data_IF_727420726454
#
_entry.id   IF_727420726454
#
_cell.length_a   1.000
_cell.length_b   1.000
_cell.length_c   1.000
_cell.angle_alpha   90.00
_cell.angle_beta   90.00
_cell.angle_gamma   90.00
#
_symmetry.space_group_name_H-M   'P 1'
#
loop_
_entity.id
_entity.type
_entity.pdbx_description
1 polymer ?
#
# COMPACT_ATOMS: atom_id res chain seq x y z
N UNK A 1 -34.49 -58.03 66.96
CA UNK A 1 -34.13 -57.01 68.44
C UNK A 1 -33.97 -55.73 68.11
N UNK A 2 -34.72 -54.36 68.06
CA UNK A 2 -34.18 -53.39 67.32
C UNK A 2 -32.71 -52.53 68.20
N UNK A 3 -32.18 -51.77 67.55
CA UNK A 3 -31.12 -50.86 67.33
C UNK A 3 -31.12 -49.81 66.58
N UNK A 4 -31.81 -48.62 67.01
CA UNK A 4 -32.04 -47.17 66.09
C UNK A 4 -30.45 -47.18 66.07
N UNK A 5 -30.69 -46.13 65.41
CA UNK A 5 -29.46 -45.34 64.89
C UNK A 5 -29.81 -44.08 64.15
N UNK A 6 -30.38 -42.76 64.75
CA UNK A 6 -30.46 -41.74 63.90
C UNK A 6 -30.06 -40.78 64.67
N UNK A 7 -29.48 -39.39 63.82
CA UNK A 7 -29.12 -38.40 64.06
C UNK A 7 -27.64 -38.59 64.27
N UNK A 8 -26.62 -37.58 63.46
CA UNK A 8 -26.19 -36.05 63.94
C UNK A 8 -25.32 -36.00 62.86
N UNK A 9 -25.36 -34.39 62.65
CA UNK A 9 -25.22 -33.96 61.30
C UNK A 9 -23.54 -33.82 61.35
N UNK A 10 -23.17 -33.89 60.04
CA UNK A 10 -21.51 -33.53 60.06
C UNK A 10 -22.45 -32.52 58.45
N UNK A 11 -22.67 -31.52 58.45
CA UNK A 11 -23.33 -29.94 57.72
C UNK A 11 -21.77 -29.21 57.68
N UNK A 12 -20.53 -29.63 57.31
CA UNK A 12 -19.09 -29.00 57.28
C UNK A 12 -19.25 -28.09 56.40
N UNK A 13 -19.78 -26.41 56.54
CA UNK A 13 -20.04 -25.79 55.77
C UNK A 13 -18.38 -24.97 55.41
N UNK A 14 -17.26 -25.70 55.85
CA UNK A 14 -15.85 -25.31 55.23
C UNK A 14 -15.35 -25.84 53.77
N UNK A 15 -15.76 -27.34 53.61
CA UNK A 15 -15.76 -27.85 52.56
C UNK A 15 -16.44 -27.48 51.29
N UNK A 16 -17.68 -26.28 51.48
CA UNK A 16 -18.31 -26.32 50.60
C UNK A 16 -17.22 -24.57 50.04
N UNK A 17 -17.03 -23.54 50.88
CA UNK A 17 -16.49 -22.88 50.23
C UNK A 17 -14.88 -22.95 49.87
N UNK A 18 -14.24 -24.10 50.32
CA UNK A 18 -13.35 -24.27 49.54
C UNK A 18 -13.11 -24.56 48.60
N UNK A 19 -13.72 -25.70 47.85
CA UNK A 19 -14.36 -26.19 46.45
C UNK A 19 -15.14 -24.96 45.54
N UNK A 20 -15.39 -23.90 46.09
CA UNK A 20 -15.76 -23.06 45.13
C UNK A 20 -14.51 -21.85 44.97
N UNK A 21 -13.76 -21.77 46.13
CA UNK A 21 -12.49 -21.05 46.05
C UNK A 21 -11.61 -21.70 44.58
N UNK A 22 -11.58 -23.26 44.91
CA UNK A 22 -10.71 -23.83 43.89
C UNK A 22 -11.21 -23.90 42.61
N UNK A 23 -12.32 -24.32 42.62
CA UNK A 23 -12.62 -23.69 41.22
C UNK A 23 -12.65 -22.35 40.86
N UNK A 24 -12.95 -21.44 41.37
CA UNK A 24 -12.86 -20.42 41.05
C UNK A 24 -11.29 -19.36 40.55
N UNK A 25 -10.14 -20.25 41.08
CA UNK A 25 -8.90 -20.28 40.95
C UNK A 25 -8.57 -21.37 39.38
N UNK A 26 -8.70 -22.75 39.61
CA UNK A 26 -8.54 -23.32 38.86
C UNK A 26 -9.39 -22.31 37.09
N UNK A 27 -10.83 -21.61 37.31
CA UNK A 27 -10.97 -21.22 36.27
C UNK A 27 -10.28 -19.85 35.85
N UNK A 28 -9.43 -19.05 36.99
CA UNK A 28 -8.67 -17.93 36.24
C UNK A 28 -7.57 -18.16 36.28
N UNK A 29 -7.05 -19.58 36.61
CA UNK A 29 -5.37 -20.14 35.72
C UNK A 29 -6.22 -20.69 34.85
N UNK A 30 -7.05 -20.96 33.91
CA UNK A 30 -7.67 -21.66 32.67
C UNK A 30 -8.00 -20.43 32.03
N UNK A 31 -8.62 -19.35 32.33
CA UNK A 31 -8.92 -18.14 31.59
C UNK A 31 -7.53 -17.69 31.42
N UNK A 32 -6.66 -17.42 32.37
CA UNK A 32 -5.28 -16.69 32.45
C UNK A 32 -4.33 -17.50 31.46
N UNK A 33 -4.20 -18.62 31.09
CA UNK A 33 -3.70 -19.39 30.77
C UNK A 33 -4.22 -19.88 29.01
N UNK A 34 -5.71 -19.07 29.08
CA UNK A 34 -6.17 -19.32 27.62
C UNK A 34 -6.35 -17.85 26.93
N UNK A 35 -6.05 -17.01 27.75
CA UNK A 35 -5.95 -15.41 27.21
C UNK A 35 -4.36 -14.55 26.93
N UNK A 36 -3.32 -16.14 27.24
CA UNK A 36 -2.20 -15.71 26.25
C UNK A 36 -2.35 -16.23 24.56
N UNK A 37 -2.86 -14.90 24.47
CA UNK A 37 -3.09 -14.67 22.70
C UNK A 37 -1.48 -14.37 23.04
N UNK A 38 -0.70 -15.25 22.54
CA UNK A 38 0.55 -15.39 21.46
C UNK A 38 -0.09 -14.44 20.29
N UNK A 39 0.44 -13.39 20.34
CA UNK A 39 0.63 -12.48 18.78
C UNK A 39 1.26 -13.73 18.28
N UNK A 40 0.48 -14.31 17.67
CA UNK A 40 0.82 -15.00 16.27
C UNK A 40 1.27 -14.65 15.50
N UNK A 41 2.21 -14.70 15.18
CA UNK A 41 2.98 -13.28 14.15
C UNK A 41 2.24 -13.70 13.01
N UNK A 42 1.23 -12.64 12.86
CA UNK A 42 0.44 -12.32 11.22
C UNK A 42 1.39 -12.30 10.89
N UNK A 43 2.08 -12.83 9.59
CA UNK A 43 2.88 -12.28 8.89
C UNK A 43 2.33 -11.34 8.32
N UNK A 44 3.44 -10.42 8.20
CA UNK A 44 3.22 -8.52 7.60
C UNK A 44 2.52 -8.80 6.27
N UNK A 45 1.62 -8.16 5.72
CA UNK A 45 1.22 -8.29 4.26
C UNK A 45 2.18 -8.80 3.04
N UNK A 46 3.07 -8.82 3.32
CA UNK A 46 4.07 -8.91 2.47
C UNK A 46 4.26 -10.20 2.32
N UNK A 47 3.98 -11.32 3.29
CA UNK A 47 3.97 -13.15 2.85
C UNK A 47 3.00 -13.71 1.67
N UNK A 48 1.99 -12.78 1.70
CA UNK A 48 0.69 -13.05 0.56
C UNK A 48 1.18 -12.27 -0.78
N UNK A 49 1.77 -11.24 -0.55
CA UNK A 49 2.59 -10.60 -1.86
C UNK A 49 3.99 -10.75 -1.64
N UNK A 50 4.77 -10.97 -2.92
CA UNK A 50 6.01 -11.01 -3.05
C UNK A 50 6.57 -9.63 -3.45
N UNK A 51 6.07 -8.77 -2.62
CA UNK A 51 6.40 -7.57 -2.28
C UNK A 51 7.23 -7.02 -1.05
N UNK A 52 8.48 -7.30 -1.67
CA UNK A 52 9.76 -6.18 -0.41
C UNK A 52 8.78 -5.54 0.26
N UNK A 53 9.19 -5.20 1.63
CA UNK A 53 8.70 -4.49 2.85
C UNK A 53 9.65 -3.44 2.73
N UNK A 54 9.18 -2.43 1.12
CA UNK A 54 9.73 -1.45 0.95
C UNK A 54 9.77 -0.30 1.83
N UNK A 55 8.92 -0.33 2.58
CA UNK A 55 8.38 1.07 3.71
C UNK A 55 9.38 0.90 5.11
N UNK A 56 10.50 0.64 5.04
CA UNK A 56 11.81 0.60 6.04
C UNK A 56 13.31 0.97 5.71
N UNK A 57 13.14 1.74 4.06
CA UNK A 57 14.40 2.35 3.41
C UNK A 57 13.72 3.87 3.15
N UNK A 58 15.08 4.21 3.97
CA UNK A 58 14.76 5.68 3.53
C UNK A 58 15.67 5.80 1.70
N UNK A 59 14.33 5.48 0.97
CA UNK A 59 14.99 5.48 -0.17
C UNK A 59 14.92 7.08 -1.09
N UNK A 60 16.00 7.16 -0.60
CA UNK A 60 17.41 8.52 -1.25
C UNK A 60 17.05 8.28 -2.78
N UNK A 61 16.94 9.42 -3.60
CA UNK A 61 17.14 9.59 -5.18
C UNK A 61 18.68 9.18 -5.33
N UNK A 62 18.87 9.51 -6.59
CA UNK A 62 20.46 8.86 -6.68
C UNK A 62 20.82 10.52 -6.70
N UNK A 63 20.46 11.80 -7.15
CA UNK A 63 20.96 13.39 -6.98
C UNK A 63 20.14 14.28 -6.36
N UNK A 64 19.68 13.70 -4.36
CA UNK A 64 19.27 14.89 -3.81
C UNK A 64 19.61 16.25 -3.89
N UNK A 65 18.42 17.45 -3.95
CA UNK A 65 18.73 18.54 -3.98
C UNK A 65 19.77 19.08 -5.53
N UNK A 66 19.59 18.32 -5.99
CA UNK A 66 20.34 18.80 -7.51
C UNK A 66 19.06 17.64 -8.82
N UNK A 67 19.60 18.83 -10.18
CA UNK A 67 18.44 18.93 -11.00
C UNK A 67 17.27 18.88 -10.70
N UNK A 68 15.89 19.02 -11.04
CA UNK A 68 14.56 18.66 -10.18
C UNK A 68 13.97 19.19 -8.94
N UNK A 69 15.10 17.93 -8.27
CA UNK A 69 14.83 18.65 -6.93
C UNK A 69 15.64 19.13 -6.16
N UNK A 70 16.45 20.37 -7.29
CA UNK A 70 16.78 21.66 -6.18
C UNK A 70 15.34 22.64 -5.89
N UNK A 71 14.95 22.42 -6.64
CA UNK A 71 13.37 23.14 -6.11
C UNK A 71 12.08 21.88 -5.78
N UNK A 72 12.27 20.76 -6.25
CA UNK A 72 10.96 19.89 -5.74
C UNK A 72 11.70 18.54 -4.42
N UNK A 73 12.63 19.06 -4.03
CA UNK A 73 12.84 18.53 -2.98
C UNK A 73 11.89 18.17 -2.12
N UNK A 74 11.55 16.60 -1.57
CA UNK A 74 10.81 15.72 -1.27
C UNK A 74 9.28 15.51 -1.60
N UNK A 75 9.64 15.18 -3.12
CA UNK A 75 8.36 14.60 -4.00
C UNK A 75 9.00 13.15 -3.59
N UNK A 76 7.84 11.89 -3.35
CA UNK A 76 8.19 10.61 -3.75
C UNK A 76 8.59 10.29 -4.68
N UNK A 77 9.37 9.19 -4.95
CA UNK A 77 9.27 8.27 -6.02
C UNK A 77 8.07 7.28 -6.28
N UNK A 78 7.92 7.59 -7.83
CA UNK A 78 5.94 6.96 -8.15
C UNK A 78 6.60 5.50 -7.24
N UNK A 79 7.40 4.72 -7.43
CA UNK A 79 7.71 3.41 -6.67
C UNK A 79 9.04 3.39 -5.29
N UNK A 80 9.04 2.69 -5.06
CA UNK A 80 10.51 1.91 -4.31
C UNK A 80 11.95 2.45 -4.97
N UNK A 81 12.56 3.00 -5.00
CA UNK A 81 13.55 2.99 -5.45
C UNK A 81 14.58 2.26 -5.65
N UNK A 82 14.51 1.00 -4.91
CA UNK A 82 14.94 0.03 -4.77
C UNK A 82 13.92 -1.24 -5.88
N UNK A 83 13.13 -0.79 -6.24
CA UNK A 83 12.03 -1.62 -7.02
C UNK A 83 12.81 -1.69 -8.22
N UNK A 84 12.66 -2.34 -9.41
CA UNK A 84 12.97 -3.10 -10.54
C UNK A 84 12.74 -1.76 -11.34
N UNK A 85 11.62 -1.49 -11.29
CA UNK A 85 11.14 -0.40 -12.34
C UNK A 85 11.82 1.29 -12.19
N UNK A 86 11.79 1.32 -10.63
CA UNK A 86 12.68 3.13 -10.53
C UNK A 86 14.01 2.48 -11.05
N UNK A 87 14.79 1.57 -10.62
CA UNK A 87 16.45 1.33 -11.52
C UNK A 87 15.85 1.53 -12.84
N UNK A 88 15.10 0.98 -13.30
CA UNK A 88 15.26 1.37 -15.15
C UNK A 88 14.67 2.37 -15.55
N UNK A 89 13.80 3.24 -14.54
CA UNK A 89 13.64 5.09 -14.54
C UNK A 89 15.05 5.48 -14.69
N UNK A 90 15.44 5.23 -13.10
CA UNK A 90 16.80 6.27 -12.89
C UNK A 90 17.77 6.00 -14.55
N UNK A 91 18.31 4.37 -14.76
CA UNK A 91 19.43 4.40 -15.80
C UNK A 91 19.10 5.26 -16.98
N UNK A 92 17.25 5.23 -17.59
CA UNK A 92 16.87 6.17 -18.57
C UNK A 92 16.82 7.56 -18.50
N UNK A 93 16.51 7.79 -17.30
CA UNK A 93 16.84 9.34 -16.75
C UNK A 93 18.14 9.89 -17.27
N UNK A 94 18.66 8.97 -16.49
CA UNK A 94 20.58 9.54 -16.63
C UNK A 94 20.95 9.48 -17.89
N UNK A 95 20.51 8.82 -18.88
CA UNK A 95 20.68 8.75 -20.32
C UNK A 95 20.21 9.68 -21.26
N UNK A 96 19.42 10.90 -20.20
CA UNK A 96 18.83 12.22 -20.42
C UNK A 96 19.19 13.18 -20.12
N UNK A 97 20.27 12.94 -18.59
CA UNK A 97 20.57 14.10 -18.71
C UNK A 97 20.24 13.92 -16.97
N UNK A 98 19.22 13.21 -16.56
CA UNK A 98 18.54 13.53 -15.07
C UNK A 98 18.41 12.34 -14.54
N UNK A 99 19.40 11.96 -13.60
CA UNK A 99 19.64 10.63 -12.87
C UNK A 99 18.56 10.45 -11.94
N UNK A 100 17.85 11.32 -11.67
CA UNK A 100 16.63 11.27 -10.22
C UNK A 100 15.08 10.68 -11.31
N UNK A 101 15.41 10.66 -12.83
CA UNK A 101 13.97 10.08 -13.87
C UNK A 101 12.57 10.71 -13.65
N UNK A 102 12.97 11.96 -13.12
CA UNK A 102 11.63 12.99 -13.45
C UNK A 102 11.33 13.13 -14.87
N UNK A 103 12.33 13.42 -15.40
CA UNK A 103 11.95 13.48 -16.88
C UNK A 103 11.62 12.94 -17.74
N UNK A 104 11.52 11.21 -17.58
CA UNK A 104 11.34 9.95 -18.03
C UNK A 104 9.89 10.40 -18.12
N UNK A 105 8.70 10.99 -17.46
CA UNK A 105 7.45 11.01 -17.13
C UNK A 105 7.12 11.95 -17.66
N UNK A 106 8.19 13.53 -17.04
CA UNK A 106 7.30 14.86 -16.75
C UNK A 106 8.02 15.07 -18.33
N UNK A 107 9.30 15.20 -18.94
CA UNK A 107 9.85 16.07 -19.91
C UNK A 107 10.50 17.63 -19.09
N UNK A 108 10.74 18.41 -19.81
CA UNK A 108 11.25 19.81 -19.28
C UNK A 108 12.75 19.23 -19.42
N UNK A 109 13.42 20.28 -18.78
CA UNK A 109 15.06 20.60 -18.88
C UNK A 109 15.35 20.59 -17.50
N UNK A 110 15.82 19.52 -17.14
CA UNK A 110 16.49 19.32 -15.73
C UNK A 110 17.68 19.55 -15.41
N UNK A 111 18.63 20.14 -16.53
CA UNK A 111 19.78 21.25 -16.12
C UNK A 111 19.44 22.90 -15.36
N UNK A 112 18.31 23.03 -15.67
CA UNK A 112 17.44 24.44 -15.48
C UNK A 112 16.98 24.35 -13.99
N UNK A 113 17.77 25.82 -12.97
CA UNK A 113 17.53 25.10 -11.50
C UNK A 113 17.14 26.16 -11.26
N UNK A 114 17.10 27.21 -12.13
CA UNK A 114 16.52 29.06 -11.40
C UNK A 114 15.30 29.16 -12.17
N UNK A 115 15.30 28.89 -13.33
CA UNK A 115 14.49 29.87 -14.09
C UNK A 115 13.03 28.87 -14.49
N UNK A 116 12.00 28.70 -13.54
CA UNK A 116 11.11 28.13 -13.84
C UNK A 116 9.93 27.87 -15.16
N UNK A 117 10.55 28.61 -16.07
CA UNK A 117 9.64 28.59 -17.08
C UNK A 117 11.01 27.62 -18.46
N UNK A 118 11.97 28.25 -18.08
CA UNK A 118 12.57 27.63 -19.44
C UNK A 118 13.05 25.89 -18.04
N UNK A 119 12.53 25.54 -17.22
CA UNK A 119 12.91 24.35 -16.40
C UNK A 119 11.31 23.46 -16.87
N UNK A 120 10.76 24.04 -17.52
CA UNK A 120 8.80 23.53 -17.95
C UNK A 120 8.86 23.49 -18.72
N UNK A 121 9.65 23.69 -19.93
CA UNK A 121 9.89 23.66 -21.31
C UNK A 121 10.69 22.46 -22.08
N UNK A 122 9.66 22.15 -23.43
CA UNK A 122 10.30 21.21 -24.00
C UNK A 122 10.40 20.11 -23.34
N UNK A 123 11.60 19.20 -23.77
CA UNK A 123 11.69 17.94 -23.68
C UNK A 123 13.50 17.55 -23.71
N UNK A 124 14.12 16.78 -22.46
CA UNK A 124 15.56 16.39 -23.13
C UNK A 124 15.41 15.78 -24.47
N UNK A 125 16.80 16.22 -24.86
CA UNK A 125 17.66 15.46 -26.29
C UNK A 125 17.58 13.97 -25.66
N UNK A 126 17.05 13.36 -26.97
CA UNK A 126 16.73 11.91 -26.62
C UNK A 126 15.70 11.41 -26.34
N UNK A 127 14.62 12.36 -25.21
CA UNK A 127 13.51 12.38 -24.98
C UNK A 127 12.70 11.44 -25.92
N UNK A 128 11.33 11.21 -25.07
CA UNK A 128 10.35 10.01 -26.33
C UNK A 128 9.34 11.22 -25.97
N UNK A 129 9.12 12.21 -24.81
CA UNK A 129 7.91 12.64 -25.16
C UNK A 129 7.95 14.13 -26.07
N UNK A 130 6.47 14.75 -26.24
CA UNK A 130 6.44 15.72 -27.30
C UNK A 130 7.01 17.16 -26.49
N UNK A 131 6.49 17.01 -25.51
CA UNK A 131 6.32 18.55 -24.68
C UNK A 131 6.60 17.98 -22.77
N UNK A 132 6.71 19.31 -22.06
CA UNK A 132 7.12 18.77 -20.84
C UNK A 132 5.25 18.56 -19.85
N UNK A 133 5.36 17.92 -19.27
CA UNK A 133 3.82 17.86 -18.90
C UNK A 133 3.95 17.83 -17.00
N UNK A 134 2.48 18.54 -16.20
CA UNK A 134 2.85 18.44 -15.27
C UNK A 134 2.23 17.15 -14.56
N UNK A 135 1.44 16.65 -15.25
CA UNK A 135 0.46 15.56 -14.98
C UNK A 135 0.65 14.12 -15.81
N UNK A 136 1.77 13.43 -15.68
CA UNK A 136 2.31 12.13 -16.47
C UNK A 136 1.29 11.45 -16.44
N UNK A 137 0.58 11.36 -15.34
CA UNK A 137 -0.72 9.80 -14.99
C UNK A 137 -2.07 10.30 -15.71
N UNK A 138 -2.44 11.26 -16.18
CA UNK A 138 -3.49 11.50 -17.18
C UNK A 138 -3.36 10.70 -18.33
N UNK A 139 -4.85 10.14 -18.81
CA UNK A 139 -4.49 9.16 -19.61
C UNK A 139 -4.72 9.96 -21.25
N UNK A 140 -4.42 11.30 -21.43
CA UNK A 140 -4.32 11.72 -22.61
C UNK A 140 -2.89 11.39 -23.08
N UNK A 141 -1.53 11.40 -21.53
CA UNK A 141 -0.54 11.38 -22.13
C UNK A 141 -0.02 9.99 -21.57
N UNK A 142 -1.08 9.14 -21.20
CA UNK A 142 -0.26 8.20 -20.41
C UNK A 142 0.18 7.12 -21.20
N UNK A 143 0.12 6.51 -22.74
CA UNK A 143 1.00 5.86 -23.40
C UNK A 143 2.30 6.44 -23.71
N UNK A 144 2.32 7.54 -23.39
CA UNK A 144 4.06 7.98 -23.89
C UNK A 144 4.29 8.17 -22.61
N UNK A 145 3.95 8.16 -21.70
CA UNK A 145 4.63 7.99 -20.29
C UNK A 145 4.69 6.07 -19.73
N UNK A 146 3.53 5.79 -19.28
CA UNK A 146 3.11 4.59 -18.80
C UNK A 146 3.58 3.59 -19.68
N UNK A 147 3.02 3.63 -21.06
CA UNK A 147 2.84 2.80 -22.46
C UNK A 147 4.28 2.84 -22.64
N UNK A 148 5.22 3.24 -22.38
CA UNK A 148 6.68 3.14 -22.83
C UNK A 148 7.48 1.57 -22.62
N UNK A 149 6.94 1.40 -21.71
CA UNK A 149 7.04 -0.29 -21.20
C UNK A 149 5.68 -0.99 -20.85
N UNK A 150 4.45 -0.63 -20.63
CA UNK A 150 3.30 -1.15 -20.11
C UNK A 150 2.05 -0.54 -21.06
N UNK A 151 2.50 -0.99 -22.77
CA UNK A 151 1.06 -0.81 -23.20
C UNK A 151 -0.35 -1.27 -23.60
N UNK A 152 0.06 -2.56 -22.79
CA UNK A 152 -1.59 -3.16 -22.73
C UNK A 152 -2.16 -2.70 -21.29
N UNK A 153 -1.59 -2.15 -20.36
CA UNK A 153 -2.06 -1.50 -19.32
C UNK A 153 -2.71 0.42 -19.41
N UNK A 154 -1.66 0.78 -20.73
CA UNK A 154 -2.92 1.93 -21.05
C UNK A 154 -3.79 1.82 -21.83
N UNK A 155 -3.68 0.52 -22.69
CA UNK A 155 -5.17 0.16 -23.24
C UNK A 155 -6.39 0.12 -21.85
N UNK A 156 -5.71 -0.88 -21.39
CA UNK A 156 -6.76 -1.78 -20.55
C UNK A 156 -7.51 -0.60 -19.75
N UNK A 157 -6.48 0.55 -18.92
CA UNK A 157 -6.61 1.35 -17.87
C UNK A 157 -7.85 2.90 -18.61
N UNK A 158 -7.63 2.86 -19.77
CA UNK A 158 -8.85 3.71 -20.89
C UNK A 158 -10.43 2.97 -20.99
N UNK A 159 -10.18 1.57 -20.87
CA UNK A 159 -11.09 1.12 -21.56
C UNK A 159 -11.95 0.32 -19.47
N UNK A 160 -11.25 0.59 -18.99
CA UNK A 160 -11.83 0.26 -17.53
C UNK A 160 -13.22 1.07 -17.22
N UNK A 161 -13.93 0.12 -16.14
CA UNK A 161 -15.21 0.76 -16.25
C UNK A 161 -15.24 2.00 -15.50
N UNK A 162 -14.05 2.51 -14.63
CA UNK A 162 -13.64 3.84 -13.74
C UNK A 162 -13.86 5.02 -14.92
N UNK A 163 -13.10 4.96 -16.21
CA UNK A 163 -12.80 5.42 -16.91
C UNK A 163 -13.98 5.57 -18.13
N UNK A 164 -14.65 4.55 -18.35
CA UNK A 164 -15.57 4.56 -19.15
C UNK A 164 -16.59 5.17 -18.90
N UNK A 165 -17.17 5.35 -17.82
CA UNK A 165 -18.46 5.43 -16.98
C UNK A 165 -19.13 4.41 -17.44
N UNK A 166 -18.89 2.88 -17.88
CA UNK A 166 -19.86 2.02 -17.56
C UNK A 166 -20.88 1.31 -16.72
N UNK A 167 -20.26 1.63 -15.51
CA UNK A 167 -20.91 1.11 -13.89
C UNK A 167 -21.76 2.30 -13.95
N UNK A 168 -21.90 3.30 -14.77
CA UNK A 168 -22.83 4.52 -14.25
C UNK A 168 -24.14 4.06 -14.87
N UNK A 169 -23.37 3.57 -16.51
CA UNK A 169 -24.43 3.57 -17.37
C UNK A 169 -25.13 2.04 -16.79
N UNK A 170 -24.68 1.26 -16.64
CA UNK A 170 -25.36 -0.01 -15.62
C UNK A 170 -26.35 0.28 -14.45
N UNK A 171 -25.77 1.11 -13.96
CA UNK A 171 -26.69 1.65 -13.18
C UNK A 171 -27.95 2.33 -13.18
N UNK A 172 -28.43 3.02 -14.52
CA UNK A 172 -28.90 3.56 -15.11
C UNK A 172 -29.86 2.50 -15.58
N UNK A 173 -29.88 1.79 -16.32
CA UNK A 173 -30.28 0.48 -16.92
C UNK A 173 -31.41 -0.06 -15.97
N UNK A 174 -30.73 -0.56 -14.68
CA UNK A 174 -31.56 -0.89 -13.37
C UNK A 174 -32.29 -0.15 -12.69
N UNK A 175 -32.28 1.60 -12.80
CA UNK A 175 -33.43 2.41 -12.31
C UNK A 175 -34.39 2.37 -13.09
N UNK A 176 -34.48 2.36 -14.52
CA UNK A 176 -35.49 2.22 -15.46
C UNK A 176 -35.74 1.00 -15.82
N UNK A 177 -35.47 0.21 -15.19
CA UNK A 177 -36.28 -1.10 -15.21
C UNK A 177 -35.69 -2.15 -16.33
N UNK A 178 -34.77 -2.79 -16.16
CA UNK A 178 -34.45 -3.89 -16.78
C UNK A 178 -35.53 -4.96 -16.55
N UNK A 179 -36.24 -5.19 -17.74
CA UNK A 179 -37.34 -6.00 -17.38
C UNK A 179 -36.44 -7.27 -17.87
N UNK A 180 -36.85 -8.05 -16.26
CA UNK A 180 -36.25 -9.27 -16.19
C UNK A 180 -37.54 -10.50 -16.03
#
# INVERSE_FOLDING_TARGET
>A
MKTTVNHLAHNVPGVRVMGVIVVAFFFHLVLWSNNHIELQHVPDAGEWSNHSNESQVVEAFPAEKQYCLSCHQGIMSARSVNSKMMRQIFKRGAEQGDPNGCVICHGGSPQETTDKDKAHNGVPKGGHLKAFTAVPGALQVNENTCGLCHQDHTYNVQRSIMNTDAGKMKALTWSWGIAT
#
